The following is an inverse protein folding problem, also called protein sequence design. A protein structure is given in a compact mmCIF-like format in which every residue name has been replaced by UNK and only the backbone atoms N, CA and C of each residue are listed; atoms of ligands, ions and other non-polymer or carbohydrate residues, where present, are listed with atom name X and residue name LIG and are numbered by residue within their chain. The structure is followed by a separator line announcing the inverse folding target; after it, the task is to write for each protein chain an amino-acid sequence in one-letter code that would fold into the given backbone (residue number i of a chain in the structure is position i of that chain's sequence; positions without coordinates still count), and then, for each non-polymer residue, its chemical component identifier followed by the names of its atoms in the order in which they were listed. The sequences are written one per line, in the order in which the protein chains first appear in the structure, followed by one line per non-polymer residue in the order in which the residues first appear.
data_IF_272599906590
#
_entry.id   IF_272599906590
#
_cell.length_a   1.000
_cell.length_b   1.000
_cell.length_c   1.000
_cell.angle_alpha   90.00
_cell.angle_beta   90.00
_cell.angle_gamma   90.00
#
_symmetry.space_group_name_H-M   'P 1'
#
loop_
_entity.id
_entity.type
_entity.pdbx_description
1 polymer ?
#
# COMPACT_ATOMS: atom_id res chain seq x y z
N UNK A 1 -44.92 10.45 -70.25
CA UNK A 1 -45.69 10.05 -68.62
C UNK A 1 -44.55 9.44 -68.01
N UNK A 2 -44.71 9.39 -66.89
CA UNK A 2 -44.09 9.69 -65.07
C UNK A 2 -43.44 7.86 -65.28
N UNK A 3 -42.31 7.83 -64.89
CA UNK A 3 -41.84 7.96 -63.18
C UNK A 3 -39.96 7.98 -62.93
N UNK A 4 -40.25 8.93 -61.99
CA UNK A 4 -38.90 9.23 -61.03
C UNK A 4 -38.85 7.69 -60.07
N UNK A 5 -37.72 7.63 -60.46
CA UNK A 5 -37.46 6.90 -58.78
C UNK A 5 -36.57 7.08 -58.09
N UNK A 6 -35.85 7.60 -57.07
CA UNK A 6 -34.71 8.37 -56.75
C UNK A 6 -33.90 6.65 -55.86
N UNK A 7 -32.76 6.50 -55.92
CA UNK A 7 -31.73 6.45 -54.69
C UNK A 7 -30.61 7.01 -54.97
N UNK A 8 -30.23 7.58 -54.29
CA UNK A 8 -28.78 8.01 -53.79
C UNK A 8 -28.50 6.62 -52.80
N UNK A 9 -27.64 6.69 -53.35
CA UNK A 9 -26.27 5.71 -52.26
C UNK A 9 -24.36 6.55 -52.91
N UNK A 10 -24.43 6.65 -51.96
CA UNK A 10 -22.97 7.61 -52.15
C UNK A 10 -21.92 6.59 -50.70
N UNK A 11 -21.19 5.94 -51.60
CA UNK A 11 -20.60 5.31 -50.54
C UNK A 11 -19.57 5.84 -50.49
N UNK A 12 -19.24 6.46 -49.02
CA UNK A 12 -18.14 7.53 -48.52
C UNK A 12 -17.18 5.91 -47.71
N UNK A 13 -15.85 6.17 -48.17
CA UNK A 13 -14.64 4.86 -47.32
C UNK A 13 -14.66 5.96 -46.75
N UNK A 14 -14.68 5.55 -45.07
CA UNK A 14 -13.82 6.10 -43.95
C UNK A 14 -13.00 5.47 -43.77
N UNK A 15 -11.88 6.02 -44.28
CA UNK A 15 -9.57 5.28 -44.14
C UNK A 15 -10.38 5.80 -42.26
N UNK A 16 -10.42 4.58 -41.36
CA UNK A 16 -9.75 4.34 -39.83
C UNK A 16 -8.35 5.04 -40.32
N UNK A 17 -7.80 5.58 -39.29
CA UNK A 17 -6.88 6.54 -38.73
C UNK A 17 -6.47 5.74 -37.41
N UNK A 18 -6.12 4.09 -37.47
CA UNK A 18 -5.68 3.82 -36.18
C UNK A 18 -3.96 4.87 -35.86
N UNK A 19 -4.54 5.41 -34.74
CA UNK A 19 -3.79 6.25 -34.05
C UNK A 19 -3.16 5.00 -33.17
N UNK A 20 -1.66 4.68 -33.44
CA UNK A 20 -0.77 3.85 -32.65
C UNK A 20 -0.07 4.78 -31.17
N UNK A 21 -0.93 3.96 -30.25
CA UNK A 21 -0.52 4.49 -29.15
C UNK A 21 0.76 3.60 -28.96
N UNK A 22 1.69 4.45 -28.99
CA UNK A 22 3.04 4.24 -28.36
C UNK A 22 3.65 4.11 -27.42
N UNK A 23 4.01 2.71 -26.82
CA UNK A 23 4.39 3.05 -25.54
C UNK A 23 5.01 3.90 -25.08
N UNK A 24 4.82 4.79 -24.05
CA UNK A 24 5.63 5.72 -22.78
C UNK A 24 6.78 4.97 -22.61
N UNK A 25 7.88 5.06 -22.99
CA UNK A 25 9.11 4.17 -22.80
C UNK A 25 9.30 5.02 -21.31
N UNK A 26 8.77 3.39 -20.56
CA UNK A 26 9.22 3.52 -19.10
C UNK A 26 10.62 3.35 -18.66
N UNK A 27 11.03 4.66 -18.46
CA UNK A 27 12.14 5.03 -17.76
C UNK A 27 12.79 3.72 -16.93
N UNK A 28 13.94 3.45 -17.73
CA UNK A 28 14.80 2.00 -17.15
C UNK A 28 15.19 2.23 -15.37
N UNK A 29 14.71 1.50 -14.90
CA UNK A 29 15.20 1.84 -12.98
C UNK A 29 16.23 0.80 -13.26
N UNK A 30 17.38 1.76 -12.61
CA UNK A 30 18.58 1.14 -12.28
C UNK A 30 18.76 0.89 -10.96
N UNK A 31 18.57 -0.47 -10.55
CA UNK A 31 18.52 -0.48 -9.36
C UNK A 31 19.55 0.45 -8.48
N UNK A 32 18.80 1.12 -7.50
CA UNK A 32 19.26 2.08 -6.39
C UNK A 32 20.21 1.24 -5.63
N UNK A 33 20.98 2.12 -5.70
CA UNK A 33 22.65 2.03 -4.51
C UNK A 33 22.12 2.21 -3.07
N UNK A 34 22.75 1.46 -2.39
CA UNK A 34 22.33 1.28 -1.01
C UNK A 34 23.29 1.78 0.07
N UNK A 35 22.80 2.63 0.78
CA UNK A 35 23.85 3.37 1.54
C UNK A 35 23.50 2.80 2.62
N UNK A 36 24.39 2.19 3.82
CA UNK A 36 24.14 1.61 5.25
C UNK A 36 24.59 3.12 5.79
N UNK A 37 23.39 3.29 6.70
CA UNK A 37 23.48 5.03 7.90
C UNK A 37 23.22 3.99 9.02
N UNK A 38 23.83 3.17 10.27
CA UNK A 38 23.25 2.70 11.13
C UNK A 38 23.11 3.99 11.99
N UNK A 39 23.79 4.91 12.13
CA UNK A 39 22.81 6.19 13.36
C UNK A 39 21.32 6.64 12.97
N UNK A 40 20.63 6.36 12.26
CA UNK A 40 19.59 6.23 12.43
C UNK A 40 18.65 4.92 13.45
N UNK A 41 19.55 4.03 13.45
CA UNK A 41 18.80 3.21 14.42
C UNK A 41 19.11 3.79 16.01
N UNK A 42 20.05 4.85 16.03
CA UNK A 42 19.31 5.67 17.10
C UNK A 42 18.33 5.95 17.78
N UNK A 43 17.29 6.53 16.95
CA UNK A 43 15.71 7.05 16.90
C UNK A 43 15.05 5.55 17.57
N UNK A 44 15.45 4.69 17.10
CA UNK A 44 14.75 2.95 17.97
C UNK A 44 15.11 2.71 19.26
N UNK A 45 16.80 3.16 19.56
CA UNK A 45 17.21 2.80 21.31
C UNK A 45 16.70 3.79 21.49
N UNK A 46 16.28 5.04 21.65
CA UNK A 46 15.71 6.60 22.24
C UNK A 46 14.51 6.14 22.66
N UNK A 47 13.54 5.04 22.03
CA UNK A 47 12.61 4.75 22.22
C UNK A 47 12.50 3.32 23.69
N UNK A 48 13.06 2.90 23.48
CA UNK A 48 13.51 1.77 24.18
C UNK A 48 13.35 0.36 23.15
N UNK A 49 13.65 0.28 21.72
CA UNK A 49 13.08 -0.64 21.10
C UNK A 49 14.53 -0.82 20.06
N UNK A 50 14.06 -2.10 19.11
CA UNK A 50 15.25 -2.08 17.82
C UNK A 50 14.24 -2.06 16.76
N UNK A 51 14.64 -1.92 15.61
CA UNK A 51 13.87 -1.57 14.28
C UNK A 51 14.76 -1.40 12.90
N UNK A 52 14.08 -1.60 11.95
CA UNK A 52 15.11 -0.83 10.74
C UNK A 52 13.97 -0.16 10.30
N UNK A 53 14.60 0.79 9.28
CA UNK A 53 14.31 1.85 8.61
C UNK A 53 15.10 1.59 7.35
N UNK A 54 14.46 1.85 6.02
CA UNK A 54 14.89 2.02 4.62
C UNK A 54 14.27 3.38 4.28
N UNK A 55 14.85 4.31 3.53
CA UNK A 55 14.24 5.38 2.70
C UNK A 55 15.02 5.21 1.40
N UNK A 56 13.79 5.24 0.11
CA UNK A 56 14.22 5.24 -1.09
C UNK A 56 14.33 6.66 -1.43
N UNK A 57 15.66 8.02 -2.04
CA UNK A 57 15.40 8.69 -2.41
C UNK A 57 15.27 8.36 -4.04
N UNK A 58 14.21 8.65 -4.33
CA UNK A 58 13.48 8.85 -6.23
C UNK A 58 14.38 9.63 -6.88
N UNK A 59 14.86 11.04 -6.63
CA UNK A 59 15.89 11.62 -7.10
C UNK A 59 17.04 11.31 -6.81
N UNK A 60 17.20 10.59 -6.48
CA UNK A 60 19.24 10.79 -5.83
C UNK A 60 19.60 9.10 -6.50
N UNK A 61 18.34 8.22 -6.73
CA UNK A 61 18.36 6.91 -7.09
C UNK A 61 19.35 5.76 -5.64
N UNK A 62 19.27 6.52 -4.82
CA UNK A 62 19.60 5.55 -3.34
C UNK A 62 18.58 5.13 -2.25
N UNK A 63 18.67 4.25 -1.90
CA UNK A 63 18.22 3.40 -0.44
C UNK A 63 19.34 3.83 0.66
N UNK A 64 18.41 4.64 1.68
CA UNK A 64 19.66 4.96 2.48
C UNK A 64 18.48 3.74 3.53
N UNK A 65 19.43 2.89 4.40
CA UNK A 65 18.99 1.87 5.84
C UNK A 65 19.67 1.80 6.63
N UNK A 66 19.16 1.97 8.13
CA UNK A 66 19.32 1.92 9.30
C UNK A 66 20.18 0.25 9.71
N UNK A 67 19.26 -0.55 9.00
CA UNK A 67 19.93 -2.18 9.70
C UNK A 67 19.21 -2.96 8.36
N UNK A 68 20.56 -3.26 7.30
CA UNK A 68 19.95 -4.08 5.72
C UNK A 68 19.29 -5.53 6.57
N UNK A 69 20.03 -6.05 7.52
CA UNK A 69 19.72 -7.45 7.57
C UNK A 69 18.55 -7.44 7.87
N UNK A 70 18.13 -6.90 8.97
CA UNK A 70 16.47 -6.64 9.45
C UNK A 70 15.71 -6.39 8.27
N UNK A 71 16.19 -5.05 7.22
CA UNK A 71 15.34 -4.38 6.25
C UNK A 71 14.95 -5.40 5.00
N UNK A 72 16.26 -6.48 5.07
CA UNK A 72 16.02 -7.55 4.04
C UNK A 72 15.31 -8.63 4.79
N UNK A 73 14.98 -8.77 5.82
CA UNK A 73 13.81 -9.96 6.88
C UNK A 73 12.69 -9.75 6.13
N UNK A 74 11.32 -10.92 5.95
CA UNK A 74 10.36 -10.46 5.79
C UNK A 74 9.52 -10.57 6.99
N UNK A 75 8.92 -10.05 7.57
CA UNK A 75 7.78 -9.96 8.26
C UNK A 75 6.02 -10.13 8.04
N UNK A 76 5.23 -10.93 8.94
CA UNK A 76 4.06 -10.21 8.33
C UNK A 76 3.37 -8.78 7.97
N UNK A 77 2.73 -8.46 7.01
CA UNK A 77 2.27 -7.37 6.61
C UNK A 77 1.51 -6.66 7.89
N UNK A 78 0.78 -7.33 8.48
CA UNK A 78 -0.49 -7.02 9.40
C UNK A 78 -1.04 -5.80 8.23
N UNK A 79 -1.97 -4.85 9.10
CA UNK A 79 -2.58 -4.12 8.31
C UNK A 79 -1.97 -3.60 7.16
N UNK A 80 -0.59 -2.93 6.91
CA UNK A 80 -0.34 -3.02 5.54
C UNK A 80 -0.39 -3.70 4.58
N UNK A 81 -0.91 -4.60 4.61
CA UNK A 81 -2.16 -5.31 3.35
C UNK A 81 -3.18 -5.23 3.18
N UNK A 82 -4.04 -3.95 3.69
CA UNK A 82 -4.71 -3.39 3.23
C UNK A 82 -4.54 -2.44 1.90
N UNK A 83 -3.41 -1.83 1.74
CA UNK A 83 -2.94 -1.59 0.62
C UNK A 83 -2.90 -2.36 -0.58
N UNK A 84 -2.21 -3.43 -0.64
CA UNK A 84 -2.76 -4.28 -2.23
C UNK A 84 -4.55 -4.56 -1.80
N UNK A 85 -4.54 -5.12 -0.94
CA UNK A 85 -6.11 -5.67 -1.07
C UNK A 85 -7.23 -4.36 -1.12
N UNK A 86 -6.81 -3.34 -0.90
CA UNK A 86 -7.91 -2.06 -1.36
C UNK A 86 -7.78 -2.00 -3.09
N UNK A 87 -6.58 -2.56 -3.70
CA UNK A 87 -6.45 -2.18 -4.96
C UNK A 87 -6.62 -3.58 -5.87
N UNK A 88 -6.85 -4.47 -5.52
CA UNK A 88 -7.13 -5.51 -5.45
C UNK A 88 -9.28 -5.19 -5.48
N UNK A 89 -9.48 -4.86 -4.51
CA UNK A 89 -11.15 -4.71 -4.25
C UNK A 89 -11.87 -3.84 -5.31
N UNK A 90 -10.65 -2.83 -5.57
CA UNK A 90 -11.54 -1.90 -6.78
C UNK A 90 -11.16 -2.26 -8.23
N UNK A 91 -10.05 -3.33 -8.52
CA UNK A 91 -10.20 -3.74 -9.84
C UNK A 91 -10.88 -5.27 -10.00
N UNK A 92 -11.23 -5.69 -9.14
CA UNK A 92 -12.40 -6.79 -9.17
C UNK A 92 -13.91 -6.28 -8.99
N UNK A 93 -14.17 -4.94 -8.91
CA UNK A 93 -15.10 -4.48 -8.69
C UNK A 93 -15.88 -4.71 -7.11
N UNK A 94 -15.34 -5.39 -6.26
CA UNK A 94 -15.57 -5.40 -4.83
C UNK A 94 -15.86 -4.21 -4.35
N UNK A 95 -15.08 -3.07 -4.30
CA UNK A 95 -15.54 -2.17 -4.45
C UNK A 95 -15.27 -1.29 -5.93
N UNK A 96 -16.85 -0.29 -5.70
CA UNK A 96 -16.71 0.55 -6.69
C UNK A 96 -16.03 1.65 -6.61
N UNK A 97 -15.54 2.73 -5.59
CA UNK A 97 -15.08 3.65 -5.60
C UNK A 97 -14.53 3.35 -3.84
N UNK A 98 -13.86 5.09 -3.27
CA UNK A 98 -13.28 4.81 -1.63
C UNK A 98 -14.57 5.50 -1.10
N UNK A 99 -15.36 6.06 -1.42
CA UNK A 99 -16.56 7.13 -1.06
C UNK A 99 -17.94 6.63 -0.63
N UNK A 100 -18.36 5.91 -2.33
CA UNK A 100 -19.44 5.61 -2.22
C UNK A 100 -19.90 4.13 -2.08
N UNK A 101 -18.92 3.07 -2.11
CA UNK A 101 -19.01 1.87 -1.63
C UNK A 101 -19.16 1.82 0.07
N UNK A 102 -20.88 1.08 0.50
CA UNK A 102 -20.56 1.00 2.06
C UNK A 102 -20.18 -0.31 2.47
N UNK A 103 -19.52 -0.90 3.59
CA UNK A 103 -19.26 -1.84 4.43
C UNK A 103 -20.28 -1.76 5.48
N UNK A 104 -21.24 -2.64 5.76
CA UNK A 104 -22.26 -2.19 7.03
C UNK A 104 -21.78 -3.13 8.34
N UNK A 105 -21.60 -2.48 9.33
CA UNK A 105 -21.32 -3.22 10.23
C UNK A 105 -22.14 -4.36 10.49
N UNK A 106 -21.67 -5.32 11.13
CA UNK A 106 -22.22 -6.53 11.70
C UNK A 106 -22.90 -6.67 12.59
N UNK A 107 -22.67 -5.26 13.65
CA UNK A 107 -23.29 -5.03 14.67
C UNK A 107 -22.81 -5.69 15.91
N UNK A 108 -21.36 -6.40 15.46
CA UNK A 108 -20.79 -6.69 16.45
C UNK A 108 -20.11 -6.10 17.14
N UNK A 109 -19.88 -5.94 18.58
CA UNK A 109 -19.13 -5.03 19.17
C UNK A 109 -17.69 -5.36 19.43
N UNK A 110 -16.82 -4.70 19.14
CA UNK A 110 -15.24 -5.29 19.13
C UNK A 110 -14.70 -4.42 20.03
N UNK A 111 -13.31 -4.24 20.44
CA UNK A 111 -12.84 -3.69 21.50
C UNK A 111 -11.85 -2.14 20.38
N UNK A 112 -11.60 -2.27 19.34
CA UNK A 112 -11.98 -0.85 18.66
C UNK A 112 -12.62 -0.10 18.34
N UNK A 113 -13.38 0.53 18.78
CA UNK A 113 -14.96 1.67 19.02
C UNK A 113 -14.75 1.72 17.23
N UNK A 114 -13.25 2.60 16.86
CA UNK A 114 -13.30 3.03 15.01
C UNK A 114 -14.40 1.96 14.83
N UNK A 115 -13.95 0.45 14.54
CA UNK A 115 -14.66 -0.62 13.70
C UNK A 115 -15.99 -1.00 13.62
N UNK A 116 -16.70 -0.24 15.19
CA UNK A 116 -18.30 -0.56 15.58
C UNK A 116 -19.23 0.17 14.67
N UNK A 117 -19.12 0.64 13.47
CA UNK A 117 -20.00 1.38 12.52
C UNK A 117 -19.63 0.86 11.43
N UNK A 118 -20.52 1.88 10.46
CA UNK A 118 -20.57 1.34 8.50
C UNK A 118 -19.71 1.76 8.04
N UNK A 119 -18.87 1.56 7.36
CA UNK A 119 -17.51 2.27 6.57
C UNK A 119 -17.65 2.27 5.11
N UNK A 120 -17.23 3.22 4.32
CA UNK A 120 -16.11 3.40 3.32
C UNK A 120 -14.96 2.79 3.13
N UNK A 121 -14.63 2.21 2.46
CA UNK A 121 -13.01 1.95 1.72
C UNK A 121 -12.17 2.67 2.60
N UNK A 122 -12.03 3.92 1.87
CA UNK A 122 -11.33 5.10 2.88
C UNK A 122 -11.54 5.45 4.24
N UNK A 123 -12.76 5.17 4.80
CA UNK A 123 -12.93 4.71 6.50
C UNK A 123 -12.17 3.98 7.33
N UNK A 124 -12.25 2.69 6.39
CA UNK A 124 -11.89 1.48 6.75
C UNK A 124 -10.15 1.50 6.57
N UNK A 125 -9.99 1.88 5.75
CA UNK A 125 -8.44 1.95 5.88
C UNK A 125 -7.87 3.16 6.53
N UNK A 126 -8.31 4.28 6.76
CA UNK A 126 -8.03 4.73 8.15
C UNK A 126 -8.12 4.34 9.66
N UNK A 127 -9.37 3.73 9.50
CA UNK A 127 -9.46 3.11 11.08
C UNK A 127 -8.79 1.85 11.18
N UNK A 128 -7.89 1.29 9.90
CA UNK A 128 -7.61 -0.17 9.71
C UNK A 128 -8.51 -1.10 10.35
N UNK A 129 -10.05 -0.75 10.11
CA UNK A 129 -10.96 -1.97 10.42
C UNK A 129 -10.64 -3.39 9.48
N UNK A 130 -9.93 -4.15 10.50
CA UNK A 130 -10.12 -5.62 10.31
C UNK A 130 -11.09 -6.36 9.64
N UNK A 131 -12.15 -6.59 10.59
CA UNK A 131 -13.65 -7.04 9.73
C UNK A 131 -14.10 -6.45 8.16
N UNK A 132 -13.80 -5.35 8.39
CA UNK A 132 -14.08 -4.88 6.76
C UNK A 132 -13.01 -5.41 5.42
N UNK A 133 -11.82 -5.33 6.14
CA UNK A 133 -10.93 -6.27 5.38
C UNK A 133 -11.06 -7.51 4.84
N UNK A 134 -11.43 -8.37 6.13
CA UNK A 134 -11.83 -9.81 6.22
C UNK A 134 -13.01 -9.61 5.12
N UNK A 135 -14.31 -9.22 4.88
CA UNK A 135 -15.01 -9.22 4.27
C UNK A 135 -15.10 -8.62 2.62
N UNK A 136 -13.71 -7.78 2.29
CA UNK A 136 -13.35 -7.64 1.49
C UNK A 136 -12.80 -8.71 0.64
N UNK A 137 -11.43 -9.50 1.60
CA UNK A 137 -10.72 -10.42 1.08
C UNK A 137 -11.81 -11.76 0.80
N UNK A 138 -13.11 -12.18 1.57
CA UNK A 138 -13.75 -13.15 1.41
C UNK A 138 -14.55 -12.73 -0.19
N UNK A 139 -14.98 -11.40 0.16
CA UNK A 139 -15.43 -11.10 -1.61
C UNK A 139 -14.63 -11.22 -2.84
N UNK A 140 -13.53 -11.03 -2.89
CA UNK A 140 -12.20 -11.08 -3.35
C UNK A 140 -12.42 -12.67 -3.96
N UNK A 141 -12.36 -13.69 -3.07
CA UNK A 141 -11.86 -15.17 -3.22
C UNK A 141 -10.39 -15.03 -3.33
N UNK A 142 -10.08 -16.86 -3.15
CA UNK A 142 -8.85 -16.62 -3.18
C UNK A 142 -8.19 -17.10 -4.15
N UNK A 143 -8.53 -17.23 -5.58
CA UNK A 143 -8.06 -17.36 -6.82
C UNK A 143 -7.92 -15.41 -6.87
N UNK A 144 -8.55 -14.82 -7.25
CA UNK A 144 -8.52 -13.75 -7.36
C UNK A 144 -7.33 -13.12 -7.27
N UNK A 145 -7.68 -13.27 -5.62
CA UNK A 145 -6.46 -13.01 -4.51
C UNK A 145 -5.04 -13.20 -4.55
N UNK A 146 -4.86 -14.16 -4.87
CA UNK A 146 -3.64 -14.87 -4.99
C UNK A 146 -3.34 -14.76 -6.09
N UNK A 147 -3.99 -14.62 -7.86
CA UNK A 147 -3.92 -13.78 -8.58
C UNK A 147 -2.80 -12.80 -8.65
N UNK A 148 -3.37 -11.29 -8.08
CA UNK A 148 -3.22 -9.69 -8.04
C UNK A 148 -1.75 -9.96 -6.89
N UNK A 149 -1.86 -11.04 -5.92
CA UNK A 149 -0.45 -10.98 -4.69
C UNK A 149 0.54 -11.28 -6.01
N UNK A 150 0.52 -12.19 -6.81
CA UNK A 150 1.40 -12.49 -7.63
C UNK A 150 2.03 -11.38 -9.03
N UNK A 151 1.13 -10.54 -9.28
CA UNK A 151 0.80 -9.82 -10.22
C UNK A 151 1.72 -8.54 -9.81
N UNK A 152 1.34 -8.55 -8.86
CA UNK A 152 1.86 -7.43 -7.76
C UNK A 152 3.58 -7.80 -7.34
N UNK A 153 3.72 -9.10 -7.20
CA UNK A 153 5.23 -9.31 -6.52
C UNK A 153 5.11 -8.87 -5.28
N UNK A 154 4.21 -9.49 -4.39
CA UNK A 154 3.53 -8.73 -3.07
C UNK A 154 4.81 -9.91 -2.09
N UNK A 155 5.98 -9.70 -1.31
CA UNK A 155 6.80 -10.49 -0.68
C UNK A 155 7.12 -11.74 -1.01
N UNK A 156 6.54 -12.78 -0.07
CA UNK A 156 6.95 -14.21 -0.74
C UNK A 156 5.86 -14.81 -1.91
N UNK A 157 4.38 -14.01 -1.77
CA UNK A 157 3.41 -14.10 -2.82
C UNK A 157 2.69 -15.60 -1.82
N UNK A 158 3.20 -15.91 -0.41
CA UNK A 158 1.90 -16.97 -0.21
C UNK A 158 1.07 -16.52 0.98
N UNK A 159 -0.16 -17.07 0.22
CA UNK A 159 -1.18 -16.91 0.86
C UNK A 159 -1.76 -17.59 1.66
N UNK A 160 -0.73 -18.74 2.27
CA UNK A 160 -1.59 -20.31 2.94
C UNK A 160 -1.31 -19.98 4.38
N UNK A 161 -1.66 -21.05 4.37
CA UNK A 161 -1.05 -20.88 6.23
C UNK A 161 -2.02 -20.55 7.26
N UNK A 162 -3.07 -20.07 6.87
CA UNK A 162 -4.42 -19.34 7.55
C UNK A 162 -5.57 -19.41 6.50
N UNK A 163 -6.87 -18.94 6.68
CA UNK A 163 -8.07 -18.44 5.97
C UNK A 163 -7.69 -17.27 4.72
N UNK A 164 -8.70 -17.33 3.74
CA UNK A 164 -8.04 -16.01 2.90
C UNK A 164 -8.27 -14.72 3.68
N UNK A 165 -9.10 -14.96 4.89
CA UNK A 165 -9.46 -13.29 5.47
C UNK A 165 -8.61 -13.15 7.10
N UNK A 166 -7.64 -14.38 6.70
CA UNK A 166 -6.50 -14.15 7.85
C UNK A 166 -5.33 -14.00 7.38
N UNK A 167 -4.29 -14.66 6.38
CA UNK A 167 -3.30 -15.12 5.80
C UNK A 167 -2.16 -13.62 6.18
N UNK A 168 -2.74 -12.40 5.84
CA UNK A 168 -1.85 -11.48 6.00
C UNK A 168 -1.22 -10.73 8.03
N UNK A 169 -2.06 -11.44 8.18
CA UNK A 169 -2.78 -11.85 10.32
C UNK A 169 -1.66 -12.13 10.80
N UNK A 170 -1.54 -13.93 10.08
CA UNK A 170 -1.47 -15.16 10.62
C UNK A 170 -0.93 -16.46 9.79
N UNK A 171 -1.14 -15.71 8.67
CA UNK A 171 -0.74 -16.70 7.81
C UNK A 171 0.79 -16.62 7.77
N UNK A 172 1.14 -17.50 5.99
CA UNK A 172 2.58 -17.38 5.71
C UNK A 172 3.29 -16.18 4.86
N UNK A 173 2.20 -15.87 4.47
CA UNK A 173 2.59 -14.32 3.79
C UNK A 173 4.20 -13.42 4.81
N UNK A 174 4.65 -13.17 4.08
CA UNK A 174 5.88 -12.45 4.37
C UNK A 174 6.77 -11.55 3.67
N UNK A 175 6.87 -9.88 4.08
CA UNK A 175 7.60 -8.63 2.82
C UNK A 175 8.45 -8.22 4.30
N UNK A 176 9.65 -7.92 3.08
CA UNK A 176 10.52 -7.43 3.94
C UNK A 176 10.87 -5.50 3.45
N UNK A 177 11.17 -4.79 3.95
CA UNK A 177 11.02 -3.28 4.41
C UNK A 177 11.57 -3.35 2.89
N UNK A 178 12.19 -3.51 2.35
CA UNK A 178 12.68 -3.10 0.72
C UNK A 178 11.82 -3.81 -0.03
N UNK A 179 11.62 -4.69 0.50
CA UNK A 179 9.98 -5.71 -0.83
C UNK A 179 8.87 -4.05 -0.83
N UNK A 180 8.71 -4.02 0.36
CA UNK A 180 7.83 -2.85 0.66
C UNK A 180 7.66 -1.70 -0.04
N UNK A 181 9.26 -0.81 -0.08
CA UNK A 181 9.78 0.27 -0.84
C UNK A 181 9.51 -0.04 -2.51
N UNK A 182 10.22 -1.11 -3.24
CA UNK A 182 9.76 -1.35 -4.34
C UNK A 182 8.20 -1.94 -4.77
N UNK A 183 7.31 -2.04 -3.94
CA UNK A 183 5.75 -2.32 -4.39
C UNK A 183 5.31 -1.09 -4.14
N UNK A 184 5.71 -0.04 -3.37
CA UNK A 184 4.83 1.47 -3.12
C UNK A 184 5.82 2.26 -4.36
N UNK A 185 6.75 1.76 -4.52
CA UNK A 185 7.34 2.96 -6.09
C UNK A 185 6.87 2.27 -7.25
N UNK A 186 6.56 1.63 -7.09
CA UNK A 186 5.32 0.72 -8.37
C UNK A 186 4.32 1.47 -8.36
N UNK A 187 3.26 1.42 -6.76
CA UNK A 187 2.10 2.56 -6.60
C UNK A 187 2.15 3.54 -6.46
N UNK A 188 3.24 4.71 -6.08
CA UNK A 188 3.33 5.86 -6.47
C UNK A 188 3.51 6.30 -8.23
N UNK A 189 4.47 5.43 -9.08
CA UNK A 189 4.13 5.62 -9.94
C UNK A 189 3.36 4.93 -11.25
N UNK A 190 2.31 4.76 -10.70
CA UNK A 190 1.08 4.22 -11.30
C UNK A 190 1.53 3.24 -12.43
N UNK A 191 2.20 1.94 -12.12
CA UNK A 191 2.69 1.12 -12.77
C UNK A 191 2.26 -0.11 -12.36
N UNK A 192 2.05 -0.53 -11.50
CA UNK A 192 1.17 -1.95 -11.15
C UNK A 192 0.47 -2.34 -12.47
N UNK A 193 0.26 -3.69 -12.38
CA UNK A 193 0.07 -4.27 -13.73
C UNK A 193 -1.87 -4.13 -13.47
N UNK A 194 -2.46 -2.97 -13.10
CA UNK A 194 -4.38 -2.98 -12.90
C UNK A 194 -4.30 -1.19 -13.46
N UNK A 195 -5.66 -1.26 -13.44
CA UNK A 195 -6.22 0.11 -14.05
C UNK A 195 -5.67 1.16 -13.18
N UNK A 196 -5.03 2.51 -13.86
CA UNK A 196 -4.93 3.55 -12.94
C UNK A 196 -5.86 3.88 -12.06
N UNK A 197 -7.10 4.29 -12.26
CA UNK A 197 -8.38 4.16 -11.48
C UNK A 197 -8.14 3.99 -10.24
N UNK A 198 -7.77 2.50 -10.32
CA UNK A 198 -7.46 1.55 -8.93
C UNK A 198 -6.48 2.15 -7.83
N UNK A 199 -5.06 2.62 -8.65
CA UNK A 199 -3.68 2.92 -8.15
C UNK A 199 -4.29 4.33 -7.71
N UNK A 200 -4.36 5.00 -8.07
CA UNK A 200 -4.94 6.87 -7.78
C UNK A 200 -5.99 6.86 -6.91
N UNK A 201 -6.96 6.10 -6.55
CA UNK A 201 -7.78 5.67 -5.44
C UNK A 201 -6.94 5.46 -4.21
N UNK A 202 -5.98 4.71 -4.61
CA UNK A 202 -5.45 4.18 -3.14
C UNK A 202 -4.81 4.98 -2.75
N UNK A 203 -4.01 5.40 -3.51
CA UNK A 203 -2.74 6.29 -3.29
C UNK A 203 -3.53 7.95 -2.40
N UNK A 204 -5.10 7.90 -2.86
CA UNK A 204 -5.71 9.11 -2.07
C UNK A 204 -6.01 8.73 -0.57
N UNK A 205 -6.84 7.44 -0.97
CA UNK A 205 -7.28 7.36 0.73
C UNK A 205 -5.96 6.83 1.76
N UNK A 206 -4.98 6.71 1.21
CA UNK A 206 -3.46 6.61 1.95
C UNK A 206 -3.04 7.74 2.81
N UNK A 207 -3.84 9.13 2.70
CA UNK A 207 -3.00 10.55 3.14
C UNK A 207 -3.68 10.04 4.76
N UNK A 208 -2.29 10.42 5.36
CA UNK A 208 -1.96 10.20 6.72
C UNK A 208 -1.95 11.82 7.08
N UNK A 209 -1.31 13.09 6.88
CA UNK A 209 -1.25 14.15 7.48
C UNK A 209 -0.33 14.89 6.54
N UNK A 210 -0.46 16.32 6.31
CA UNK A 210 0.64 17.22 5.96
C UNK A 210 1.50 17.21 6.92
N UNK A 211 2.56 17.28 6.63
CA UNK A 211 3.72 17.60 7.42
C UNK A 211 4.71 19.23 6.81
N UNK A 212 5.96 19.22 7.37
CA UNK A 212 6.72 20.16 7.19
C UNK A 212 7.97 19.26 6.03
N UNK A 213 8.02 18.00 6.11
CA UNK A 213 8.51 17.17 4.91
C UNK A 213 7.78 16.87 3.66
N UNK A 214 6.21 17.76 3.96
CA UNK A 214 5.51 17.40 2.57
C UNK A 214 4.40 16.50 2.69
N UNK A 215 3.42 16.09 1.80
CA UNK A 215 2.32 15.32 2.33
C UNK A 215 2.71 14.18 2.57
N UNK A 216 2.32 13.11 3.72
CA UNK A 216 2.59 11.59 4.14
C UNK A 216 1.46 11.13 3.60
N UNK A 217 1.74 9.88 2.76
CA UNK A 217 0.58 8.91 2.46
C UNK A 217 1.76 7.74 2.70
N UNK A 218 0.27 6.55 3.59
CA UNK A 218 1.33 5.29 4.04
C UNK A 218 0.26 4.44 5.03
N UNK A 219 0.63 3.35 5.23
CA UNK A 219 -0.24 2.75 6.08
C UNK A 219 0.68 2.28 7.28
N UNK A 220 -0.11 2.31 8.56
CA UNK A 220 0.37 1.65 9.53
C UNK A 220 0.18 -0.36 9.71
N UNK A 221 0.84 -0.87 10.40
CA UNK A 221 0.59 -2.23 10.65
C UNK A 221 0.84 -2.71 12.18
N UNK A 222 0.23 -3.85 12.75
CA UNK A 222 0.63 -4.27 13.78
C UNK A 222 0.39 -5.28 13.50
N UNK A 223 1.56 -6.44 14.22
CA UNK A 223 1.30 -8.02 14.55
C UNK A 223 0.84 -8.03 15.96
N UNK A 224 -0.01 -9.01 15.66
CA UNK A 224 -0.32 -9.45 17.01
C UNK A 224 -1.62 -8.49 17.89
N UNK A 225 -2.70 -7.70 16.84
CA UNK A 225 -3.12 -7.60 17.26
C UNK A 225 -4.52 -7.66 16.76
N UNK A 226 -6.02 -7.82 16.89
CA UNK A 226 -6.85 -8.14 15.66
C UNK A 226 -6.88 -9.58 15.69
N UNK A 227 -6.26 -10.69 16.13
CA UNK A 227 -6.02 -12.10 15.71
C UNK A 227 -6.98 -12.99 16.80
N UNK A 228 -6.66 -12.50 18.12
CA UNK A 228 -7.43 -13.48 19.63
C UNK A 228 -7.52 -11.95 20.46
N UNK A 229 -8.69 -12.14 20.90
CA UNK A 229 -9.09 -11.12 22.52
C UNK A 229 -7.34 -11.35 23.07
N UNK A 230 -7.36 -10.23 23.74
CA UNK A 230 -5.80 -10.47 24.94
C UNK A 230 -4.18 -10.52 24.26
N UNK A 231 -4.58 -10.88 22.66
CA UNK A 231 -3.22 -10.72 22.15
C UNK A 231 -2.31 -9.45 22.26
N UNK A 232 -0.68 -9.33 22.46
CA UNK A 232 -0.13 -8.59 22.65
C UNK A 232 0.84 -8.24 21.30
N UNK A 233 0.88 -6.97 20.88
CA UNK A 233 1.81 -6.59 19.78
C UNK A 233 3.10 -6.83 20.08
N UNK A 234 3.37 -7.43 18.50
CA UNK A 234 4.91 -7.70 18.97
C UNK A 234 5.86 -6.85 17.63
N UNK A 235 5.37 -6.25 16.84
CA UNK A 235 5.74 -5.79 15.92
C UNK A 235 4.96 -4.70 14.86
N UNK A 236 5.73 -3.26 14.90
CA UNK A 236 4.88 -2.14 14.37
C UNK A 236 5.53 -1.94 12.64
N UNK A 237 4.67 -1.50 11.90
CA UNK A 237 5.19 -1.22 10.99
C UNK A 237 4.37 0.32 10.74
N UNK A 238 5.38 1.11 9.87
CA UNK A 238 4.93 2.70 8.78
C UNK A 238 5.52 2.47 7.58
N UNK A 239 4.64 2.23 6.46
CA UNK A 239 5.23 1.77 5.00
C UNK A 239 4.21 3.10 4.33
N UNK A 240 5.12 3.68 3.83
CA UNK A 240 4.09 4.80 2.78
C UNK A 240 5.43 5.80 1.54
N UNK A 241 5.10 7.09 1.65
CA UNK A 241 6.05 8.34 1.06
C UNK A 241 5.71 9.32 1.66
N UNK A 242 6.52 10.39 1.32
CA UNK A 242 6.12 11.65 0.87
C UNK A 242 6.33 12.44 -0.09
N UNK A 243 5.25 12.74 -0.40
CA UNK A 243 5.46 14.04 -1.60
C UNK A 243 4.95 15.29 -1.26
N UNK A 244 6.60 15.89 -1.47
CA UNK A 244 6.77 17.27 -1.61
C UNK A 244 6.74 18.32 -2.55
N UNK A 245 5.84 17.90 -3.46
CA UNK A 245 4.92 18.59 -4.67
C UNK A 245 5.88 18.33 -5.36
N UNK A 246 6.77 19.50 -6.03
CA UNK A 246 7.35 19.60 -7.13
C UNK A 246 8.68 18.71 -7.47
N UNK A 247 9.17 18.29 -6.40
CA UNK A 247 10.24 17.15 -6.01
C UNK A 247 9.94 15.94 -6.14
N UNK A 248 10.60 14.66 -6.57
CA UNK A 248 10.67 13.45 -6.45
C UNK A 248 10.22 13.44 -5.09
N UNK A 249 9.57 12.23 -4.44
CA UNK A 249 9.03 11.60 -3.29
C UNK A 249 10.40 10.66 -2.46
N UNK A 250 9.96 10.58 -0.93
CA UNK A 250 10.72 9.55 -0.43
C UNK A 250 9.78 8.66 -0.23
N UNK A 251 10.29 7.35 -0.85
CA UNK A 251 9.21 6.21 -0.55
C UNK A 251 9.86 5.66 0.70
N UNK A 252 9.79 5.46 2.02
CA UNK A 252 10.02 4.77 2.96
C UNK A 252 9.37 3.72 3.74
N UNK A 253 9.89 2.54 4.21
CA UNK A 253 9.28 1.57 5.48
C UNK A 253 10.13 1.48 6.57
N UNK A 254 9.57 1.51 7.53
CA UNK A 254 9.65 1.68 8.62
C UNK A 254 9.03 0.15 9.83
N UNK A 255 9.89 -1.01 10.30
CA UNK A 255 9.26 -1.59 10.94
C UNK A 255 10.24 -1.78 12.55
N UNK A 256 9.54 -1.95 13.57
CA UNK A 256 10.33 -2.23 14.81
C UNK A 256 9.45 -3.16 15.69
N UNK A 257 9.90 -3.46 16.68
CA UNK A 257 9.90 -4.43 17.77
C UNK A 257 8.53 -3.39 19.15
N UNK A 258 7.79 -4.26 19.30
CA UNK A 258 7.01 -3.78 20.17
C UNK A 258 6.93 -4.18 21.61
N UNK A 259 8.19 -3.19 22.20
CA UNK A 259 8.05 -3.63 23.97
C UNK A 259 7.20 -3.71 24.77
N UNK A 260 6.60 -2.26 24.65
CA UNK A 260 5.71 -1.20 24.88
C UNK A 260 4.67 -1.14 24.63
N UNK A 261 3.43 -0.87 24.77
CA UNK A 261 1.97 -0.19 24.03
C UNK A 261 2.55 1.08 23.44
N UNK A 262 3.03 1.97 23.91
CA UNK A 262 3.12 3.41 24.03
C UNK A 262 4.27 3.06 22.41
N UNK A 263 5.03 2.81 22.11
CA UNK A 263 5.61 2.77 21.17
C UNK A 263 4.44 2.46 19.98
N UNK A 264 3.57 2.21 19.46
CA UNK A 264 2.89 2.23 18.62
C UNK A 264 2.18 3.49 18.29
N UNK A 265 1.61 4.17 19.38
CA UNK A 265 1.22 5.69 19.67
C UNK A 265 2.12 6.93 18.82
N UNK A 266 3.78 6.06 19.05
CA UNK A 266 4.90 6.69 18.69
C UNK A 266 5.33 6.71 17.06
N UNK A 267 5.20 5.49 16.37
CA UNK A 267 4.75 5.30 15.25
C UNK A 267 5.60 6.07 14.03
N UNK A 268 4.52 7.34 14.12
CA UNK A 268 4.68 8.51 13.22
C UNK A 268 5.53 9.60 13.55
N UNK A 269 5.68 9.92 14.88
CA UNK A 269 6.92 10.72 15.21
C UNK A 269 8.11 10.03 15.22
N UNK A 270 8.09 8.89 15.43
CA UNK A 270 9.60 8.20 15.00
C UNK A 270 10.04 8.42 13.33
N UNK A 271 9.29 8.09 12.70
CA UNK A 271 9.23 8.29 11.29
C UNK A 271 9.28 9.01 10.59
N UNK A 272 9.12 10.23 11.25
CA UNK A 272 9.50 11.47 10.89
C UNK A 272 10.33 12.03 11.13
N UNK A 273 11.37 11.69 12.83
CA UNK A 273 12.34 11.86 13.03
C UNK A 273 13.44 11.37 11.96
N UNK A 274 13.57 9.66 12.08
CA UNK A 274 14.05 9.01 10.89
C UNK A 274 14.06 9.57 9.26
N UNK A 275 12.89 9.90 8.49
CA UNK A 275 12.98 10.67 7.29
C UNK A 275 13.79 11.82 7.59
N UNK A 276 13.57 12.95 8.39
CA UNK A 276 14.16 14.30 9.00
C UNK A 276 15.60 14.07 9.07
N UNK A 277 16.70 13.09 9.50
CA UNK A 277 17.63 12.85 9.51
C UNK A 277 18.63 12.08 8.20
N UNK A 278 17.96 11.22 7.50
CA UNK A 278 17.91 10.63 6.54
C UNK A 278 17.49 11.64 5.09
N UNK A 279 16.66 12.50 5.36
CA UNK A 279 17.09 13.67 3.86
C UNK A 279 18.07 14.59 3.77
N UNK A 280 18.82 14.55 5.66
CA UNK A 280 20.07 15.26 5.88
C UNK A 280 21.61 14.51 5.63
N UNK A 281 21.55 13.74 4.92
CA UNK A 281 22.40 13.02 4.72
C UNK A 281 23.03 13.04 2.66
#
# INVERSE_FOLDING_TARGET
MATVDRRTAIAGAAAAIVAGFAPSTAEEIKPPRIEMQPSLGDAFTEIGTVGTFAMLDTGGGRIVVSDRERAETGFLPASTFKIPNSLIALETGVAADADSTMFPWDKVVRDFDAWNQDHTLRSAFKASAVPVYQDIARKIGPERMQHYVDEFDYGNRDISGAPLDTFWLNGRLRISAMQQIGFLQKLYRGVLPISERSQEIVRDIMYIEQSELGTMRGKTGTIGIGVAPGSKATLGWLVGWVDQGNKKPYIFAMNFDVREPRQLAQRLQITKTLLKRAILL
#
